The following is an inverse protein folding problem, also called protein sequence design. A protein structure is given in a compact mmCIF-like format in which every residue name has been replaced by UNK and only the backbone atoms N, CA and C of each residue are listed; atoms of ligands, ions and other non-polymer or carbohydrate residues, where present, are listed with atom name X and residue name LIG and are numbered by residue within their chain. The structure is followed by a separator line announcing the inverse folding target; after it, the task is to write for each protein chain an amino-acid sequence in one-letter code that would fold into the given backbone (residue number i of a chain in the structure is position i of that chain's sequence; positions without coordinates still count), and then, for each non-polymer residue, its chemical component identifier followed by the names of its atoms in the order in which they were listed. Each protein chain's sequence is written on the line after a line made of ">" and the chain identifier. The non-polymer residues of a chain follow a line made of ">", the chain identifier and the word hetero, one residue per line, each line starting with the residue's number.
data_IF_862822372921
#
_entry.id   IF_862822372921
#
_cell.length_a   1.000
_cell.length_b   1.000
_cell.length_c   1.000
_cell.angle_alpha   90.00
_cell.angle_beta   90.00
_cell.angle_gamma   90.00
#
_symmetry.space_group_name_H-M   'P 1'
#
loop_
_entity.id
_entity.type
_entity.pdbx_description
1 polymer ?
#
# COMPACT_ATOMS: atom_id res chain seq x y z
N UNK A 1 25.12 -30.50 -35.06
CA UNK A 1 25.33 -30.52 -33.91
C UNK A 1 25.92 -29.89 -32.14
N UNK A 2 27.13 -29.97 -32.56
CA UNK A 2 27.93 -29.37 -31.52
C UNK A 2 28.03 -28.02 -31.44
N UNK A 3 27.90 -27.47 -32.57
CA UNK A 3 27.73 -25.68 -33.08
C UNK A 3 26.48 -25.66 -32.49
N UNK A 4 25.50 -25.77 -32.85
CA UNK A 4 24.29 -25.53 -32.55
C UNK A 4 23.47 -25.77 -30.65
N UNK A 5 24.17 -26.78 -30.04
CA UNK A 5 24.64 -26.60 -28.56
C UNK A 5 24.97 -25.47 -28.07
N UNK A 6 27.05 -24.93 -29.06
CA UNK A 6 26.99 -23.87 -28.23
C UNK A 6 25.99 -22.47 -28.07
N UNK A 7 25.61 -22.38 -29.27
CA UNK A 7 24.65 -21.35 -29.79
C UNK A 7 22.93 -21.12 -29.07
N UNK A 8 22.86 -22.27 -28.54
CA UNK A 8 21.81 -22.46 -27.73
C UNK A 8 21.98 -22.19 -26.29
N UNK A 9 23.32 -22.46 -25.60
CA UNK A 9 23.89 -22.07 -24.19
C UNK A 9 24.67 -21.03 -24.10
N UNK A 10 24.77 -19.98 -25.37
CA UNK A 10 25.11 -18.62 -25.36
C UNK A 10 23.45 -17.66 -25.13
N UNK A 11 22.60 -17.88 -25.92
CA UNK A 11 21.32 -17.50 -25.79
C UNK A 11 20.80 -17.59 -24.62
N UNK A 12 20.76 -18.54 -23.74
CA UNK A 12 20.40 -19.10 -22.29
C UNK A 12 21.19 -18.32 -21.36
N UNK A 13 22.89 -17.85 -21.92
CA UNK A 13 23.20 -16.88 -21.18
C UNK A 13 23.11 -15.70 -21.29
N UNK A 14 22.15 -15.37 -21.80
CA UNK A 14 21.88 -13.62 -22.11
C UNK A 14 20.56 -13.48 -21.46
N UNK A 15 20.17 -14.10 -20.09
CA UNK A 15 18.96 -14.12 -19.28
C UNK A 15 19.28 -12.81 -18.58
N UNK A 16 18.24 -11.97 -19.15
CA UNK A 16 17.69 -10.56 -18.66
C UNK A 16 18.22 -10.66 -17.10
N UNK A 17 19.10 -9.65 -16.69
CA UNK A 17 19.50 -9.68 -15.07
C UNK A 17 17.99 -8.84 -14.66
N UNK A 18 17.22 -9.63 -14.04
CA UNK A 18 16.02 -8.96 -13.07
C UNK A 18 16.84 -8.20 -12.41
N UNK A 19 16.81 -6.24 -12.37
CA UNK A 19 17.14 -6.08 -10.90
C UNK A 19 15.98 -6.68 -10.36
N UNK A 20 16.02 -6.60 -8.89
CA UNK A 20 15.47 -6.86 -7.79
C UNK A 20 15.18 -5.05 -7.52
N UNK A 21 13.68 -5.33 -7.43
CA UNK A 21 13.63 -4.03 -6.78
C UNK A 21 13.97 -3.64 -5.00
N UNK A 22 14.89 -2.88 -5.24
CA UNK A 22 15.53 -2.20 -3.58
C UNK A 22 15.04 -0.95 -3.23
N UNK A 23 14.21 -1.37 -1.97
CA UNK A 23 13.28 -0.41 -1.24
C UNK A 23 14.23 0.11 0.25
N UNK A 24 14.78 1.13 0.41
CA UNK A 24 14.93 1.51 1.44
C UNK A 24 14.37 1.49 2.83
N UNK A 25 13.02 1.60 2.47
CA UNK A 25 12.24 1.56 3.69
C UNK A 25 12.35 0.27 4.58
N UNK A 26 12.50 -0.08 5.91
CA UNK A 26 11.75 -0.86 6.62
C UNK A 26 11.09 -2.18 6.10
N UNK A 27 9.63 -1.57 5.87
CA UNK A 27 9.05 -2.91 5.34
C UNK A 27 8.03 -1.79 4.48
N UNK A 28 8.03 -3.11 3.23
CA UNK A 28 7.25 -2.51 2.18
C UNK A 28 6.47 -3.29 1.82
N UNK A 29 5.48 -3.06 0.78
CA UNK A 29 4.25 -3.79 0.04
C UNK A 29 3.77 -3.35 -1.21
N UNK A 30 4.07 -3.71 -2.12
CA UNK A 30 3.27 -3.56 -3.51
C UNK A 30 2.62 -4.68 -3.87
N UNK A 31 1.46 -4.33 -4.46
CA UNK A 31 0.19 -5.17 -5.08
C UNK A 31 -0.57 -4.47 -6.16
N UNK A 32 -1.06 -5.85 -7.21
CA UNK A 32 -1.44 -4.92 -7.90
C UNK A 32 -2.87 -5.43 -7.48
N UNK A 33 -3.63 -3.72 -8.21
CA UNK A 33 -4.85 -3.52 -7.68
C UNK A 33 -6.13 -4.61 -7.71
N UNK A 34 -6.52 -4.85 -8.72
CA UNK A 34 -7.49 -5.84 -9.72
C UNK A 34 -7.60 -7.54 -8.92
N UNK A 35 -6.01 -7.87 -8.51
CA UNK A 35 -6.20 -9.36 -8.40
C UNK A 35 -5.92 -9.25 -6.96
N UNK A 36 -5.39 -8.54 -6.54
CA UNK A 36 -4.42 -8.30 -4.59
C UNK A 36 -3.24 -9.34 -5.16
N UNK A 37 -2.89 -9.43 -6.21
CA UNK A 37 -1.24 -10.17 -6.27
C UNK A 37 -0.31 -9.47 -5.95
N UNK A 38 0.45 -10.07 -4.33
CA UNK A 38 1.40 -9.32 -3.88
C UNK A 38 2.91 -9.61 -5.52
N UNK A 39 3.16 -8.26 -5.58
CA UNK A 39 4.53 -8.04 -6.60
C UNK A 39 5.21 -7.64 -5.91
N UNK A 40 6.15 -7.64 -5.27
CA UNK A 40 7.28 -6.79 -3.96
C UNK A 40 6.40 -6.95 -2.71
N UNK A 41 7.32 -7.88 -2.25
CA UNK A 41 7.14 -7.91 -0.32
C UNK A 41 8.37 -7.81 0.32
N UNK A 42 8.51 -7.02 1.70
CA UNK A 42 9.85 -6.78 2.03
C UNK A 42 9.19 -6.35 3.85
N UNK A 43 9.31 -7.47 4.86
CA UNK A 43 8.95 -7.15 5.69
C UNK A 43 7.48 -6.64 5.96
N UNK A 44 6.67 -7.19 5.13
CA UNK A 44 4.89 -6.60 5.09
C UNK A 44 4.56 -7.35 6.42
N UNK A 45 4.81 -7.82 7.06
CA UNK A 45 3.99 -8.72 8.43
C UNK A 45 4.82 -7.49 9.90
N UNK A 46 5.86 -6.85 9.55
CA UNK A 46 6.37 -5.90 10.37
C UNK A 46 5.46 -4.90 11.20
N UNK A 47 5.80 -5.35 13.25
CA UNK A 47 4.38 -4.24 12.87
C UNK A 47 5.34 -2.96 13.70
N UNK A 48 5.08 -2.00 12.48
CA UNK A 48 5.45 -0.89 12.71
C UNK A 48 4.31 0.17 13.04
N UNK A 49 4.94 1.72 13.53
CA UNK A 49 4.19 2.66 13.66
C UNK A 49 3.66 3.51 12.55
N UNK A 50 2.38 3.51 12.08
CA UNK A 50 1.90 3.55 10.61
C UNK A 50 1.92 5.45 10.29
N UNK A 51 2.17 6.07 11.56
CA UNK A 51 1.72 7.59 11.90
C UNK A 51 0.46 7.89 10.97
N UNK A 52 0.39 8.98 10.27
CA UNK A 52 -0.79 9.44 9.44
C UNK A 52 -1.36 7.79 8.52
N UNK A 53 -0.78 7.43 8.19
CA UNK A 53 -0.91 6.31 7.55
C UNK A 53 -2.64 5.59 7.72
N UNK A 54 -2.46 5.55 8.95
CA UNK A 54 -3.66 5.06 10.03
C UNK A 54 -4.90 5.25 9.43
N UNK A 55 -5.03 6.83 8.97
CA UNK A 55 -6.16 7.55 8.37
C UNK A 55 -6.69 6.47 7.53
N UNK A 56 -5.80 5.96 6.76
CA UNK A 56 -6.40 5.63 5.32
C UNK A 56 -7.26 4.07 6.01
N UNK A 57 -7.10 3.44 7.00
CA UNK A 57 -8.02 2.58 7.60
C UNK A 57 -9.30 3.22 8.57
N UNK A 58 -9.11 4.92 8.38
CA UNK A 58 -10.33 5.71 9.10
C UNK A 58 -11.31 5.55 7.58
N UNK A 59 -10.78 6.39 6.86
CA UNK A 59 -11.46 5.99 5.52
C UNK A 59 -12.01 4.89 5.24
N UNK A 60 -11.55 3.94 5.16
CA UNK A 60 -11.96 2.53 4.69
C UNK A 60 -13.06 2.18 5.61
N UNK A 61 -13.24 2.50 6.57
CA UNK A 61 -14.00 2.19 7.61
C UNK A 61 -15.39 3.15 7.57
N UNK A 62 -14.97 4.45 7.25
CA UNK A 62 -16.35 5.11 6.67
C UNK A 62 -17.00 4.74 5.81
N UNK A 63 -16.33 4.17 4.72
CA UNK A 63 -16.83 4.14 3.30
C UNK A 63 -17.87 3.13 3.62
N UNK A 64 -17.29 1.54 4.12
CA UNK A 64 -18.02 1.00 4.07
C UNK A 64 -19.25 1.07 5.37
N UNK A 65 -19.43 2.10 6.10
CA UNK A 65 -20.12 2.80 6.80
C UNK A 65 -21.39 3.05 5.99
N UNK A 66 -20.96 3.85 5.02
CA UNK A 66 -21.49 4.69 3.87
C UNK A 66 -22.44 3.53 3.24
N UNK A 67 -21.14 2.73 2.66
CA UNK A 67 -22.16 1.45 1.58
C UNK A 67 -23.18 0.77 2.58
N UNK A 68 -22.90 0.42 3.90
CA UNK A 68 -23.89 -0.20 4.50
C UNK A 68 -25.24 0.59 5.13
N UNK A 69 -25.07 1.75 4.72
CA UNK A 69 -26.23 2.96 4.61
C UNK A 69 -26.51 3.05 6.56
N UNK A 70 -25.18 3.17 7.57
CA UNK A 70 -25.16 3.35 8.57
C UNK A 70 -25.25 4.59 8.32
N UNK A 71 -23.76 5.41 7.22
CA UNK A 71 -23.77 7.17 7.29
C UNK A 71 -24.09 7.18 6.63
N UNK A 72 -24.38 8.67 6.50
CA UNK A 72 -24.50 9.46 5.07
C UNK A 72 -23.24 10.81 4.64
N UNK A 73 -23.28 11.26 3.56
CA UNK A 73 -22.54 12.41 2.88
C UNK A 73 -22.65 13.64 4.05
N UNK A 74 -24.05 13.52 4.34
CA UNK A 74 -24.72 15.03 4.82
C UNK A 74 -24.87 14.92 6.10
N UNK A 75 -24.30 13.42 6.84
CA UNK A 75 -24.54 13.56 8.17
C UNK A 75 -23.57 14.67 8.64
N UNK A 76 -24.30 15.13 10.12
CA UNK A 76 -23.34 16.38 10.85
C UNK A 76 -22.49 15.77 12.01
N UNK A 77 -21.14 16.07 11.80
CA UNK A 77 -20.32 15.48 12.46
C UNK A 77 -20.02 16.66 13.35
N UNK A 78 -20.04 16.67 14.93
CA UNK A 78 -19.65 17.41 16.16
C UNK A 78 -18.31 17.02 16.79
N UNK A 79 -17.32 17.75 16.54
CA UNK A 79 -16.13 17.76 16.43
C UNK A 79 -15.64 17.46 18.44
N UNK A 80 -15.29 16.78 19.09
CA UNK A 80 -15.31 17.28 20.83
C UNK A 80 -14.24 18.30 21.16
N UNK A 81 -14.34 18.92 21.96
CA UNK A 81 -13.39 19.59 22.42
C UNK A 81 -12.05 19.35 22.64
N UNK A 82 -11.97 17.90 22.84
CA UNK A 82 -10.72 16.91 22.80
C UNK A 82 -10.05 16.56 21.63
N UNK A 83 -11.08 16.61 20.85
CA UNK A 83 -10.59 16.37 19.04
C UNK A 83 -9.79 17.46 18.94
N UNK A 84 -10.56 18.57 18.90
CA UNK A 84 -10.29 19.84 18.13
C UNK A 84 -8.63 20.29 19.14
N UNK A 85 -8.23 20.03 20.15
CA UNK A 85 -6.88 20.17 20.82
C UNK A 85 -6.01 18.85 20.77
N UNK A 86 -6.56 18.49 19.71
CA UNK A 86 -5.26 16.73 19.18
C UNK A 86 -3.92 18.00 18.23
N UNK A 87 -3.20 17.83 18.47
CA UNK A 87 -1.96 17.87 17.29
C UNK A 87 -1.78 17.18 16.05
N UNK A 88 -1.26 17.54 14.83
CA UNK A 88 -0.98 16.37 13.98
C UNK A 88 -1.64 17.68 12.51
N UNK A 89 -1.67 16.51 11.35
CA UNK A 89 -2.49 16.62 10.20
C UNK A 89 -3.89 17.11 10.47
N UNK A 90 -4.59 18.33 10.49
CA UNK A 90 -5.37 19.16 10.55
C UNK A 90 -6.16 19.68 8.92
N UNK A 91 -7.31 19.71 9.04
CA UNK A 91 -8.18 20.53 8.45
C UNK A 91 -9.22 21.25 8.47
N UNK A 92 -8.71 22.49 8.29
CA UNK A 92 -9.60 23.87 8.65
C UNK A 92 -10.59 24.28 8.05
N UNK A 93 -12.29 23.44 8.44
CA UNK A 93 -13.33 23.68 7.78
C UNK A 93 -13.92 25.19 8.45
N UNK A 94 -14.69 25.53 7.46
CA UNK A 94 -15.49 26.98 7.82
C UNK A 94 -16.89 26.64 7.90
#
# INVERSE_FOLDING_TARGET
>A
MKKLVVLLCALLALGSSAQALEVSAPSALLMEKEAGTVLFAKDEHAKLEPASVTKVMTLLLTMEAIDAGQLHYDDVVTASAHACSMGGSQIWLK
#
